data_IF_658825761270
#
_entry.id   IF_658825761270
#
_cell.length_a   1.000
_cell.length_b   1.000
_cell.length_c   1.000
_cell.angle_alpha   90.00
_cell.angle_beta   90.00
_cell.angle_gamma   90.00
#
_symmetry.space_group_name_H-M   'P 1'
#
loop_
_entity.id
_entity.type
_entity.pdbx_description
1 polymer ?
#
# COMPACT_ATOMS: atom_id res chain seq x y z
N UNK A 1 -2.52 9.11 -9.05
CA UNK A 1 -2.04 9.16 -7.55
C UNK A 1 -0.60 9.80 -8.22
N UNK A 2 -0.41 10.59 -9.09
CA UNK A 2 0.49 11.57 -9.54
C UNK A 2 0.52 12.83 -9.25
N UNK A 3 -0.60 13.63 -8.80
CA UNK A 3 -1.05 15.09 -9.20
C UNK A 3 -0.71 16.20 -7.79
N UNK A 4 -0.02 14.99 -7.14
CA UNK A 4 0.79 15.44 -5.38
C UNK A 4 0.97 14.33 -4.66
N UNK A 5 2.62 14.30 -5.14
CA UNK A 5 3.05 13.32 -4.23
C UNK A 5 3.37 14.29 -2.78
N UNK A 6 3.57 15.24 -2.40
CA UNK A 6 3.56 16.00 -1.23
C UNK A 6 2.38 15.56 -0.42
N UNK A 7 1.26 15.77 -0.41
CA UNK A 7 -0.27 15.16 -0.14
C UNK A 7 -0.48 14.28 0.33
N UNK A 8 0.19 12.97 -0.44
CA UNK A 8 0.10 11.84 -0.15
C UNK A 8 1.07 11.82 0.91
N UNK A 9 2.51 11.84 0.76
CA UNK A 9 3.77 11.78 1.60
C UNK A 9 3.05 12.06 3.49
N UNK A 10 2.26 13.22 3.49
CA UNK A 10 1.69 13.82 4.30
C UNK A 10 0.46 12.77 4.80
N UNK A 11 -0.18 12.48 4.31
CA UNK A 11 -1.38 12.00 4.60
C UNK A 11 -0.75 10.32 5.16
N UNK A 12 0.13 9.71 4.63
CA UNK A 12 1.03 8.51 4.94
C UNK A 12 1.21 9.15 6.45
N UNK A 13 2.00 9.96 6.85
CA UNK A 13 2.70 10.32 7.69
C UNK A 13 2.06 10.31 8.84
N UNK A 14 0.54 11.29 8.69
CA UNK A 14 -0.37 10.95 9.46
C UNK A 14 -0.40 10.09 9.72
N UNK A 15 -0.98 9.26 9.39
CA UNK A 15 -1.44 7.56 9.81
C UNK A 15 -1.03 6.54 9.76
N UNK A 16 0.47 6.88 9.89
CA UNK A 16 1.65 5.74 10.19
C UNK A 16 2.47 6.82 11.45
N UNK A 17 2.01 6.38 12.70
CA UNK A 17 3.11 7.24 13.50
C UNK A 17 4.54 6.66 13.83
N UNK A 18 4.85 5.75 13.47
CA UNK A 18 6.04 4.84 13.56
C UNK A 18 7.00 5.75 12.46
N UNK A 19 6.39 6.10 11.76
CA UNK A 19 6.93 6.76 10.62
C UNK A 19 7.21 7.87 10.36
N UNK A 20 6.64 9.00 11.34
CA UNK A 20 6.08 10.31 11.23
C UNK A 20 7.84 10.96 12.48
N UNK A 21 8.10 10.66 13.12
CA UNK A 21 9.10 11.15 13.96
C UNK A 21 10.50 9.95 14.05
N UNK A 22 11.53 10.95 13.62
CA UNK A 22 11.58 11.94 12.62
C UNK A 22 11.02 11.42 11.29
N UNK A 23 10.41 12.66 10.41
CA UNK A 23 10.03 12.20 9.08
C UNK A 23 11.26 11.75 8.28
N UNK A 24 11.35 10.89 7.58
CA UNK A 24 11.90 10.41 6.54
C UNK A 24 11.66 11.16 5.63
N UNK A 25 12.97 11.16 4.77
CA UNK A 25 13.01 11.08 3.16
C UNK A 25 12.37 10.40 2.41
N UNK A 26 11.22 10.56 1.55
CA UNK A 26 10.76 9.76 0.99
C UNK A 26 10.85 10.04 -0.23
N UNK A 27 11.48 8.63 -0.90
CA UNK A 27 11.88 8.78 -2.63
C UNK A 27 11.14 7.38 -3.57
N UNK A 28 9.60 8.02 -4.34
CA UNK A 28 9.25 7.04 -4.72
C UNK A 28 9.67 6.24 -6.25
N UNK A 29 9.42 4.79 -6.51
CA UNK A 29 10.11 4.56 -7.18
C UNK A 29 9.39 3.91 -8.08
N UNK A 30 7.85 3.41 -7.55
CA UNK A 30 6.78 3.44 -8.42
C UNK A 30 5.29 4.04 -7.76
N UNK A 31 4.49 4.19 -8.85
CA UNK A 31 4.81 5.04 -10.24
C UNK A 31 5.56 5.77 -10.31
N UNK A 32 6.31 5.83 -11.92
CA UNK A 32 6.88 6.90 -12.08
C UNK A 32 6.70 6.90 -13.78
N UNK A 33 6.43 8.57 -13.98
CA UNK A 33 5.39 9.18 -15.29
C UNK A 33 6.23 8.88 -16.39
N UNK A 34 7.35 8.49 -16.37
CA UNK A 34 8.01 7.99 -17.72
C UNK A 34 7.80 6.40 -17.99
N UNK A 35 7.22 5.68 -16.95
CA UNK A 35 6.88 3.99 -17.36
C UNK A 35 5.50 3.69 -17.34
N UNK A 36 4.52 4.80 -17.50
CA UNK A 36 2.77 4.43 -17.69
C UNK A 36 2.85 3.42 -16.91
N UNK A 37 3.30 4.37 -15.56
CA UNK A 37 2.69 3.88 -13.74
C UNK A 37 2.89 2.00 -13.96
N UNK A 38 3.91 1.75 -14.40
CA UNK A 38 4.74 0.29 -14.37
C UNK A 38 4.21 -0.53 -12.78
N UNK A 39 3.60 -1.29 -12.92
CA UNK A 39 3.01 -1.98 -11.41
C UNK A 39 4.62 -3.29 -11.37
N UNK A 40 5.14 -3.36 -10.41
CA UNK A 40 6.45 -4.46 -10.01
C UNK A 40 5.44 -5.45 -8.51
N UNK A 41 6.03 -7.20 -9.00
CA UNK A 41 5.84 -7.84 -8.02
C UNK A 41 7.64 -8.49 -8.32
N UNK A 42 7.45 -9.98 -7.66
CA UNK A 42 8.14 -10.94 -7.64
C UNK A 42 9.72 -10.34 -7.01
N UNK A 43 10.75 -11.00 -8.40
CA UNK A 43 12.38 -10.17 -8.41
C UNK A 43 12.35 -8.07 -8.41
N UNK A 44 11.21 -7.89 -9.50
CA UNK A 44 11.35 -6.50 -9.71
C UNK A 44 11.09 -5.37 -8.54
N UNK A 45 10.29 -5.83 -7.99
CA UNK A 45 9.99 -5.13 -6.76
C UNK A 45 11.08 -4.78 -5.58
N UNK A 46 11.75 -5.99 -5.42
CA UNK A 46 12.93 -5.80 -4.51
C UNK A 46 13.75 -5.20 -5.18
N UNK A 47 14.43 -5.46 -6.73
CA UNK A 47 15.27 -4.31 -7.39
C UNK A 47 15.03 -2.87 -7.55
N UNK A 48 13.48 -2.24 -7.26
CA UNK A 48 13.11 -1.42 -7.51
C UNK A 48 13.77 -1.01 -5.71
N UNK A 49 13.23 -1.28 -4.77
CA UNK A 49 13.84 -1.26 -3.42
C UNK A 49 15.10 -1.49 -2.85
N UNK A 50 15.91 -1.67 -3.90
CA UNK A 50 17.16 -1.75 -3.63
C UNK A 50 17.89 -3.16 -2.50
N UNK A 51 16.55 -4.15 -2.50
CA UNK A 51 16.85 -4.98 -1.94
C UNK A 51 17.00 -6.66 -2.64
N UNK A 52 17.30 -6.77 -3.65
CA UNK A 52 17.68 -7.58 -4.79
C UNK A 52 18.05 -8.96 -4.49
N UNK A 53 18.85 -8.86 -3.14
CA UNK A 53 20.16 -9.97 -2.60
C UNK A 53 18.61 -10.55 -1.49
N UNK A 54 17.57 -10.27 -1.11
CA UNK A 54 16.73 -11.04 -0.66
C UNK A 54 15.62 -12.13 -1.67
N UNK A 55 15.54 -11.67 -2.80
CA UNK A 55 15.13 -12.73 -4.02
C UNK A 55 15.42 -14.30 -3.86
N UNK A 56 16.33 -14.67 -2.99
CA UNK A 56 16.41 -16.24 -3.10
C UNK A 56 16.03 -16.67 -2.06
N UNK A 57 15.97 -15.97 -0.78
CA UNK A 57 14.68 -15.84 0.66
C UNK A 57 13.12 -15.81 0.20
N UNK A 58 12.96 -15.05 -0.50
CA UNK A 58 11.64 -14.33 -1.25
C UNK A 58 10.62 -15.70 -1.68
N UNK A 59 12.17 -16.34 -2.77
CA UNK A 59 11.42 -17.44 -3.21
C UNK A 59 10.69 -18.84 -2.92
N UNK A 60 11.83 -18.91 -1.54
CA UNK A 60 11.62 -19.91 -0.49
C UNK A 60 10.64 -19.69 0.42
N UNK A 61 10.18 -18.42 0.83
CA UNK A 61 8.68 -17.94 1.58
C UNK A 61 7.93 -17.94 0.63
N UNK A 62 7.53 -17.69 -0.57
CA UNK A 62 6.32 -17.21 -1.50
C UNK A 62 6.86 -17.90 -2.85
N UNK A 63 5.59 -18.21 -3.58
CA UNK A 63 5.76 -19.18 -4.64
C UNK A 63 5.40 -18.07 -5.79
N UNK A 64 6.24 -17.88 -7.08
CA UNK A 64 6.41 -16.93 -8.13
C UNK A 64 5.03 -16.58 -8.67
N UNK A 65 4.79 -15.45 -8.82
CA UNK A 65 3.38 -14.69 -8.47
C UNK A 65 2.90 -14.07 -7.99
N UNK A 66 3.83 -13.45 -6.71
CA UNK A 66 3.82 -12.77 -5.74
C UNK A 66 2.84 -11.49 -6.10
N UNK A 67 2.76 -10.54 -4.95
CA UNK A 67 1.70 -9.35 -4.92
C UNK A 67 2.55 -8.10 -6.07
N UNK A 68 1.56 -7.11 -7.23
CA UNK A 68 1.48 -6.58 -7.71
C UNK A 68 1.41 -5.49 -7.13
N UNK A 69 2.52 -4.87 -6.82
CA UNK A 69 2.20 -3.71 -5.90
C UNK A 69 2.42 -2.11 -6.68
N UNK A 70 0.86 -1.35 -6.34
CA UNK A 70 0.29 -0.35 -6.54
C UNK A 70 1.04 1.23 -6.71
N UNK A 71 2.38 0.89 -5.20
CA UNK A 71 3.54 1.94 -4.85
C UNK A 71 4.56 1.23 -4.46
N UNK A 72 5.23 2.02 -4.41
CA UNK A 72 7.24 0.95 -3.78
C UNK A 72 7.77 3.17 -3.93
N UNK A 73 8.14 2.81 -2.15
CA UNK A 73 9.23 3.99 -2.54
C UNK A 73 10.25 3.42 -1.13
N UNK A 74 11.48 3.93 -1.05
CA UNK A 74 12.46 4.36 -0.57
C UNK A 74 12.40 4.82 0.53
N UNK A 75 12.64 4.89 1.92
CA UNK A 75 12.84 5.67 2.87
C UNK A 75 14.13 5.95 3.76
N UNK A 76 14.36 7.02 4.34
CA UNK A 76 15.86 7.52 4.75
C UNK A 76 15.84 8.20 6.04
N UNK A 77 16.44 7.80 6.91
CA UNK A 77 17.11 9.00 8.12
C UNK A 77 17.90 8.98 8.34
N UNK A 78 18.62 9.88 7.98
CA UNK A 78 20.17 10.05 7.85
C UNK A 78 20.91 8.57 7.11
N UNK A 79 21.39 7.72 7.82
CA UNK A 79 22.00 6.53 7.80
C UNK A 79 21.09 5.43 7.50
N UNK A 80 20.50 5.84 8.47
CA UNK A 80 19.01 4.67 8.55
C UNK A 80 18.10 4.35 7.09
N UNK A 81 17.79 3.31 6.84
CA UNK A 81 17.22 3.26 5.24
C UNK A 81 15.44 1.84 5.85
N UNK A 82 14.69 2.08 5.22
CA UNK A 82 13.42 1.39 5.12
C UNK A 82 12.53 1.30 3.82
N UNK A 83 11.53 1.18 3.66
CA UNK A 83 10.71 1.30 2.49
C UNK A 83 9.08 0.63 2.73
N UNK A 84 8.70 1.60 2.22
CA UNK A 84 6.74 1.70 1.89
C UNK A 84 6.35 0.73 0.79
N UNK A 85 5.54 0.34 0.64
CA UNK A 85 4.78 -0.76 0.50
C UNK A 85 3.39 -0.41 0.04
N UNK A 86 3.06 -0.09 -0.82
CA UNK A 86 1.26 0.51 -0.95
C UNK A 86 0.35 -0.46 -1.92
N UNK A 87 -1.03 -0.74 -1.11
CA UNK A 87 -1.95 -1.32 -1.84
C UNK A 87 -2.82 0.04 -2.41
N UNK A 88 -3.69 0.13 -3.54
CA UNK A 88 -4.46 1.41 -3.53
C UNK A 88 -5.68 0.30 -3.83
N UNK A 89 -7.13 0.93 -3.37
CA UNK A 89 -8.56 0.22 -3.71
C UNK A 89 -9.22 1.29 -3.78
N UNK A 90 -10.11 1.83 -4.86
CA UNK A 90 -11.04 2.65 -5.24
C UNK A 90 -12.55 2.13 -4.82
N UNK A 91 -13.05 1.03 -4.09
CA UNK A 91 -14.32 0.79 -3.87
C UNK A 91 -13.54 -0.17 -3.17
N UNK A 92 -14.91 -0.83 -2.01
CA UNK A 92 -14.35 -2.06 -0.94
C UNK A 92 -14.62 -3.41 -1.64
N UNK A 93 -15.69 -3.76 -2.58
CA UNK A 93 -15.73 -4.98 -2.96
C UNK A 93 -14.99 -5.34 -3.69
N UNK A 94 -13.41 -5.17 -4.01
CA UNK A 94 -11.88 -4.81 -4.59
C UNK A 94 -11.54 -5.63 -3.14
N UNK A 95 -11.73 -5.16 -2.26
CA UNK A 95 -11.13 -6.12 -1.18
C UNK A 95 -11.07 -7.92 -0.95
N UNK A 96 -12.26 -8.24 -1.36
CA UNK A 96 -12.83 -9.51 -2.00
C UNK A 96 -12.04 -10.16 -2.96
N UNK A 97 -11.42 -11.44 -2.25
CA UNK A 97 -10.26 -12.37 -3.03
C UNK A 97 -10.42 -13.46 -2.67
N UNK A 98 -9.96 -14.66 -3.40
CA UNK A 98 -9.83 -15.77 -3.37
C UNK A 98 -8.39 -16.16 -3.97
N UNK A 99 -7.71 -17.05 -3.16
CA UNK A 99 -6.58 -17.71 -3.66
C UNK A 99 -6.96 -18.62 -4.84
N UNK A 100 -6.09 -18.67 -5.97
CA UNK A 100 -6.91 -19.70 -7.15
C UNK A 100 -4.72 -19.93 -7.14
N UNK A 101 -4.60 -20.52 -6.22
CA UNK A 101 -2.45 -21.03 -6.61
C UNK A 101 -3.20 -22.80 -7.21
N UNK A 102 -2.08 -23.05 -7.88
CA UNK A 102 -2.45 -24.35 -7.73
C UNK A 102 -1.48 -25.57 -6.38
N UNK A 103 -1.90 -26.55 -6.72
CA UNK A 103 -1.68 -27.62 -5.10
C UNK A 103 -0.17 -27.19 -4.89
N UNK A 104 1.01 -27.24 -5.94
CA UNK A 104 2.03 -27.25 -5.89
C UNK A 104 2.37 -25.88 -4.87
N UNK A 105 1.89 -24.80 -5.10
CA UNK A 105 1.65 -23.56 -4.85
C UNK A 105 1.27 -23.21 -3.51
N UNK A 106 0.04 -23.64 -3.11
CA UNK A 106 -0.78 -23.25 -2.66
C UNK A 106 -0.06 -24.49 -0.71
N UNK A 107 0.96 -25.13 -0.87
CA UNK A 107 1.30 -25.47 0.52
C UNK A 107 2.37 -24.33 0.85
N UNK A 108 3.04 -23.80 0.08
CA UNK A 108 3.99 -22.50 0.46
C UNK A 108 2.79 -21.07 0.80
N UNK A 109 2.12 -21.27 -0.15
CA UNK A 109 1.14 -20.08 0.56
C UNK A 109 0.61 -20.34 1.76
N UNK A 110 0.55 -21.49 2.45
CA UNK A 110 -0.48 -22.24 3.43
C UNK A 110 0.60 -21.67 4.64
N UNK A 111 1.87 -21.99 4.03
CA UNK A 111 2.99 -22.21 5.19
C UNK A 111 3.14 -20.55 5.78
N UNK A 112 3.62 -19.96 4.68
CA UNK A 112 3.65 -18.43 4.68
C UNK A 112 2.86 -17.46 5.39
N UNK A 113 1.42 -18.07 4.95
CA UNK A 113 -0.29 -17.45 5.86
C UNK A 113 0.31 -17.59 7.29
N UNK A 114 0.52 -19.00 7.56
CA UNK A 114 0.32 -19.34 9.16
C UNK A 114 1.33 -18.48 10.17
N UNK A 115 2.74 -18.56 9.56
CA UNK A 115 3.89 -17.38 9.77
C UNK A 115 3.47 -16.38 10.01
N UNK A 116 2.80 -15.64 9.41
CA UNK A 116 2.55 -14.12 9.18
C UNK A 116 1.09 -13.89 9.95
N UNK A 117 0.38 -14.96 10.20
CA UNK A 117 -1.26 -14.77 11.19
C UNK A 117 -0.41 -15.14 12.74
N UNK A 118 0.49 -15.44 12.71
CA UNK A 118 1.43 -15.70 14.31
C UNK A 118 2.25 -14.47 14.64
N UNK A 119 2.82 -13.86 13.54
CA UNK A 119 3.69 -12.83 13.75
C UNK A 119 2.85 -11.90 13.87
N UNK A 120 1.25 -11.83 13.45
CA UNK A 120 0.08 -10.50 13.75
C UNK A 120 -0.82 -10.72 14.57
N UNK A 121 -0.40 -11.70 15.93
CA UNK A 121 -1.44 -12.75 16.64
C UNK A 121 -2.49 -12.60 16.49
N UNK A 122 -2.86 -13.00 14.59
CA UNK A 122 -3.88 -13.08 14.38
C UNK A 122 -5.02 -14.53 14.58
N UNK A 123 -6.22 -14.70 14.56
CA UNK A 123 -6.53 -16.15 15.31
C UNK A 123 -6.82 -16.31 13.89
N UNK A 124 -6.93 -18.21 13.98
CA UNK A 124 -6.63 -18.70 12.82
C UNK A 124 -7.72 -18.37 11.88
N UNK A 125 -7.78 -18.04 10.89
CA UNK A 125 -9.22 -17.97 9.91
C UNK A 125 -8.76 -18.08 8.30
N UNK A 126 -9.78 -18.73 8.02
CA UNK A 126 -9.97 -19.32 6.46
C UNK A 126 -10.17 -17.77 5.52
N UNK A 127 -10.63 -16.99 6.18
CA UNK A 127 -10.79 -15.45 5.43
C UNK A 127 -9.03 -15.30 4.53
N UNK A 128 -8.22 -15.84 5.26
CA UNK A 128 -6.93 -15.51 4.28
C UNK A 128 -6.74 -15.80 3.36
N UNK A 129 -7.37 -17.14 3.08
CA UNK A 129 -7.46 -17.79 1.35
C UNK A 129 -8.49 -17.55 0.88
N UNK A 130 -9.71 -17.49 1.36
CA UNK A 130 -11.01 -17.38 1.07
C UNK A 130 -11.53 -16.31 0.17
N UNK A 131 -11.29 -15.09 1.17
CA UNK A 131 -11.74 -14.16 0.93
C UNK A 131 -11.42 -12.78 0.88
N UNK A 132 -10.55 -12.93 1.51
CA UNK A 132 -9.46 -11.55 1.24
C UNK A 132 -7.81 -11.52 1.03
N UNK A 133 -7.76 -12.70 0.33
CA UNK A 133 -6.38 -13.03 -0.60
C UNK A 133 -4.98 -12.96 -0.77
N UNK A 134 -5.89 -11.06 -1.51
CA UNK A 134 -4.76 -10.03 -1.41
C UNK A 134 -4.14 -9.31 -0.61
N UNK A 135 -4.78 -9.27 0.33
CA UNK A 135 -4.63 -8.38 2.07
C UNK A 135 -3.77 -9.34 2.60
N UNK A 136 -4.12 -10.36 2.44
CA UNK A 136 -3.36 -11.65 3.21
C UNK A 136 -1.82 -11.88 2.47
N UNK A 137 -1.54 -11.78 1.14
CA UNK A 137 -0.28 -11.61 0.72
C UNK A 137 0.49 -10.24 0.60
N UNK A 138 -0.06 -9.20 0.88
CA UNK A 138 0.50 -8.04 1.41
C UNK A 138 0.76 -8.66 2.28
N UNK A 139 0.45 -8.23 3.51
CA UNK A 139 0.65 -8.45 4.75
C UNK A 139 1.60 -9.87 4.81
N UNK A 140 1.63 -10.85 4.15
CA UNK A 140 2.74 -12.00 4.28
C UNK A 140 3.85 -11.27 3.40
N UNK A 141 4.12 -10.46 2.93
CA UNK A 141 5.27 -9.74 2.13
C UNK A 141 5.74 -8.76 3.31
N UNK A 142 4.96 -7.64 3.52
CA UNK A 142 5.42 -7.20 4.91
C UNK A 142 6.11 -8.16 6.34
N UNK A 143 5.50 -9.07 6.48
CA UNK A 143 5.97 -9.81 7.79
C UNK A 143 7.74 -10.58 6.86
N UNK A 144 7.28 -10.96 5.61
CA UNK A 144 8.65 -11.19 5.27
C UNK A 144 9.67 -10.47 4.98
N UNK A 145 9.57 -9.17 5.09
CA UNK A 145 10.68 -8.42 4.84
C UNK A 145 11.24 -8.03 6.13
N UNK A 146 10.29 -7.71 6.68
CA UNK A 146 10.37 -7.70 8.76
C UNK A 146 11.20 -8.35 9.07
N UNK A 147 11.03 -10.09 8.86
CA UNK A 147 11.86 -11.19 9.20
C UNK A 147 13.21 -11.03 8.42
N UNK A 148 13.36 -10.59 7.57
CA UNK A 148 14.48 -10.01 6.93
C UNK A 148 15.26 -9.00 7.67
N UNK A 149 14.69 -8.30 8.61
CA UNK A 149 15.28 -7.06 9.11
C UNK A 149 15.61 -5.69 8.52
N UNK A 150 14.44 -5.39 7.45
CA UNK A 150 13.94 -4.29 6.51
C UNK A 150 12.85 -3.80 7.36
N UNK A 151 13.31 -2.26 7.93
CA UNK A 151 12.49 -1.75 8.24
C UNK A 151 11.10 -1.33 6.90
N UNK A 152 10.38 -2.14 6.95
CA UNK A 152 9.58 -2.35 6.03
C UNK A 152 7.80 -2.16 5.96
N UNK A 153 7.11 -0.55 5.86
CA UNK A 153 5.76 -0.31 6.22
C UNK A 153 4.69 -0.77 4.93
N UNK A 154 3.52 -0.87 5.04
CA UNK A 154 2.63 -1.36 4.74
C UNK A 154 1.52 0.40 4.83
N UNK A 155 1.37 0.50 3.10
CA UNK A 155 0.31 1.85 3.13
C UNK A 155 -1.11 0.65 2.44
N UNK A 156 -2.23 1.03 3.06
CA UNK A 156 -3.54 0.93 2.38
C UNK A 156 -4.25 2.23 2.06
N UNK A 157 -3.91 2.56 0.98
CA UNK A 157 -4.21 3.58 0.14
C UNK A 157 -5.62 3.39 -0.71
N UNK A 158 -6.87 4.35 0.22
CA UNK A 158 -8.40 3.78 0.02
C UNK A 158 -8.73 5.13 -0.77
N UNK A 159 -9.40 5.42 -2.03
CA UNK A 159 -9.97 6.07 -2.52
C UNK A 159 -11.30 6.66 -2.06
N UNK A 160 -11.49 7.93 -2.00
CA UNK A 160 -12.63 8.50 -1.47
C UNK A 160 -13.09 9.40 -2.86
N UNK A 161 -14.16 9.70 -3.00
CA UNK A 161 -14.93 10.25 -4.46
C UNK A 161 -14.16 10.09 -5.30
N UNK A 162 -14.00 8.56 -5.48
CA UNK A 162 -14.01 8.36 -7.31
C UNK A 162 -15.29 8.23 -8.24
N UNK A 163 -15.17 7.38 -9.05
CA UNK A 163 -15.94 7.01 -10.01
C UNK A 163 -17.36 6.38 -9.26
N UNK A 164 -17.39 5.59 -7.98
CA UNK A 164 -18.04 5.26 -7.51
C UNK A 164 -18.74 6.27 -6.47
N UNK A 165 -17.86 7.21 -5.92
CA UNK A 165 -18.30 8.18 -4.66
C UNK A 165 -18.35 7.11 -3.73
N UNK A 166 -17.53 6.14 -3.14
CA UNK A 166 -17.32 5.51 -2.31
C UNK A 166 -16.88 6.66 -1.40
N UNK A 167 -17.55 7.03 0.56
CA UNK A 167 -17.19 7.30 0.70
C UNK A 167 -16.62 7.25 2.79
N UNK A 168 -15.35 7.83 3.32
CA UNK A 168 -14.42 7.52 4.37
C UNK A 168 -15.25 6.33 5.29
N UNK A 169 -16.64 6.74 5.77
CA UNK A 169 -17.44 5.72 6.94
C UNK A 169 -17.47 4.40 6.36
N UNK A 170 -17.87 4.54 5.02
CA UNK A 170 -18.25 2.86 4.24
C UNK A 170 -16.66 2.32 4.60
N UNK A 171 -15.69 2.80 4.24
CA UNK A 171 -14.30 1.88 4.12
C UNK A 171 -14.02 1.57 5.65
N UNK A 172 -14.61 2.42 6.37
CA UNK A 172 -14.20 1.98 7.84
C UNK A 172 -14.82 1.19 8.13
N UNK A 173 -16.08 1.14 7.83
CA UNK A 173 -17.22 -0.22 8.22
C UNK A 173 -16.25 -1.41 7.53
N UNK A 174 -15.95 -1.21 6.25
CA UNK A 174 -15.80 -2.20 5.32
C UNK A 174 -14.18 -3.06 6.17
N UNK A 175 -13.24 -1.76 5.89
CA UNK A 175 -11.96 -2.36 6.93
C UNK A 175 -12.16 -3.41 8.08
N UNK A 176 -13.27 -2.43 9.22
CA UNK A 176 -13.55 -3.12 10.46
C UNK A 176 -13.82 -5.01 10.22
N UNK A 177 -14.60 -5.01 9.07
CA UNK A 177 -15.18 -6.12 8.91
C UNK A 177 -13.82 -7.12 8.37
N UNK A 178 -12.80 -6.64 7.06
CA UNK A 178 -11.53 -7.54 6.72
C UNK A 178 -11.15 -8.18 7.88
N UNK A 179 -10.65 -7.29 8.82
CA UNK A 179 -10.25 -6.64 10.06
C UNK A 179 -10.45 -7.91 10.57
N UNK A 180 -11.64 -8.04 11.47
CA UNK A 180 -12.27 -8.83 12.15
C UNK A 180 -12.20 -10.18 11.34
N UNK A 181 -12.98 -10.03 10.03
CA UNK A 181 -12.75 -11.72 9.24
C UNK A 181 -11.05 -12.63 9.60
N UNK A 182 -10.25 -11.44 9.16
CA UNK A 182 -8.77 -12.06 9.61
C UNK A 182 -7.90 -12.04 10.52
N UNK A 183 -9.16 -12.40 11.63
CA UNK A 183 -9.15 -12.66 12.92
C UNK A 183 -7.79 -11.39 13.69
N UNK A 184 -7.40 -9.96 13.30
CA UNK A 184 -6.60 -9.31 13.85
C UNK A 184 -7.38 -8.39 14.41
N UNK A 185 -6.76 -8.16 15.53
CA UNK A 185 -7.40 -7.55 16.92
C UNK A 185 -6.95 -6.45 17.16
N UNK A 186 -5.69 -5.68 16.50
CA UNK A 186 -5.16 -4.07 16.45
C UNK A 186 -4.75 -3.74 15.51
N UNK A 187 -4.65 -2.58 15.56
CA UNK A 187 -3.77 -2.18 14.09
C UNK A 187 -2.60 -2.27 14.81
N UNK A 188 -1.68 -2.46 13.59
CA UNK A 188 -0.10 -3.02 13.69
C UNK A 188 0.67 -1.60 13.34
N UNK A 189 1.39 -1.70 14.11
CA UNK A 189 2.57 -0.13 13.84
C UNK A 189 2.79 0.19 13.08
N UNK A 190 3.49 -0.77 12.00
CA UNK A 190 3.84 -1.18 10.48
C UNK A 190 2.67 -1.20 9.48
N UNK A 191 1.25 -0.80 9.67
CA UNK A 191 0.30 -0.71 8.52
C UNK A 191 -0.15 0.48 8.97
N UNK A 192 -0.54 1.35 7.77
CA UNK A 192 -1.07 2.81 7.35
C UNK A 192 -2.66 1.97 6.61
N UNK A 193 -3.72 3.31 7.19
CA UNK A 193 -4.58 3.10 6.69
C UNK A 193 -5.22 4.86 6.12
N UNK A 194 -4.89 5.19 4.50
CA UNK A 194 -5.01 6.59 4.21
C UNK A 194 -5.91 6.78 3.14
N UNK A 195 -7.13 7.50 3.37
CA UNK A 195 -8.51 7.65 2.85
C UNK A 195 -7.54 8.96 1.81
N UNK A 196 -7.98 9.21 0.60
CA UNK A 196 -7.37 10.17 -0.50
C UNK A 196 -8.89 10.56 -0.92
N UNK A 197 -9.69 11.18 -0.76
CA UNK A 197 -10.11 12.07 -1.67
C UNK A 197 -9.59 12.49 -3.22
N UNK A 198 -9.95 11.73 -4.51
CA UNK A 198 -9.75 11.98 -5.93
C UNK A 198 -10.36 12.97 -6.43
N UNK A 199 -10.20 14.45 -6.88
CA UNK A 199 -11.50 15.67 -7.14
C UNK A 199 -12.06 14.59 -8.91
N UNK A 200 -13.43 14.64 -8.96
CA UNK A 200 -13.58 13.78 -10.27
C UNK A 200 -13.15 14.64 -11.19
N UNK A 201 -13.26 14.43 -13.07
CA UNK A 201 -12.89 15.19 -13.65
C UNK A 201 -13.18 16.63 -13.85
N UNK A 202 -14.52 17.40 -12.93
CA UNK A 202 -15.20 18.14 -13.29
C UNK A 202 -14.73 19.13 -12.17
N UNK A 203 -13.68 19.05 -11.47
CA UNK A 203 -13.09 20.28 -10.76
C UNK A 203 -12.13 21.07 -11.52
N UNK A 204 -12.02 21.57 -12.49
CA UNK A 204 -11.52 22.84 -13.29
C UNK A 204 -11.36 23.64 -11.89
N UNK A 205 -10.05 23.51 -11.38
CA UNK A 205 -10.03 25.23 -10.44
C UNK A 205 -10.00 26.32 -11.18
N UNK A 206 -10.71 27.14 -10.85
CA UNK A 206 -11.05 28.33 -11.19
C UNK A 206 -9.60 29.40 -11.29
N UNK A 207 -9.13 29.25 -12.35
CA UNK A 207 -7.78 29.87 -12.05
C UNK A 207 -8.53 31.69 -12.20
N UNK A 208 -8.42 32.32 -10.83
CA UNK A 208 -8.83 33.84 -11.06
C UNK A 208 -8.15 34.50 -12.25
N UNK A 209 -8.91 35.35 -13.22
CA UNK A 209 -8.10 35.55 -14.69
C UNK A 209 -7.82 37.04 -13.63
N UNK A 210 -6.49 37.00 -14.55
CA UNK A 210 -5.41 38.45 -14.02
C UNK A 210 -6.64 39.77 -14.31
N UNK A 211 -6.63 40.40 -13.29
CA UNK A 211 -6.98 41.54 -13.31
C UNK A 211 -6.43 42.26 -14.27
N UNK A 212 -6.65 43.23 -15.52
CA UNK A 212 -6.05 43.66 -16.48
C UNK A 212 -6.11 45.26 -15.99
N UNK A 213 -5.21 45.65 -15.36
CA UNK A 213 -4.89 46.68 -14.73
C UNK A 213 -3.99 47.87 -15.79
N UNK A 214 -4.02 48.35 -16.98
CA UNK A 214 -3.81 49.27 -17.54
C UNK A 214 -4.51 49.66 -18.89
N UNK A 215 -5.25 51.14 -19.38
CA UNK A 215 -3.63 52.55 -18.97
C UNK A 215 -4.43 53.62 -18.61
N UNK A 216 -3.79 54.34 -17.99
CA UNK A 216 -4.35 55.48 -18.11
C UNK A 216 -3.83 56.00 -19.33
N UNK A 217 -4.52 57.15 -19.97
CA UNK A 217 -3.77 58.26 -20.62
C UNK A 217 -3.90 59.79 -20.63
N UNK A 218 -2.75 60.16 -20.48
CA UNK A 218 -2.43 61.67 -20.34
C UNK A 218 -3.11 62.46 -21.61
#
# INVERSE_FOLDING_TARGET
MNECPARLNQAILACVPSLATPAPQVTWVSPLDEKRCAEYSDREFLERLGLADLWPALRKFWPSGGPVWDGLARLRWGHERGVLLVEAKSYPEECRSACRASPQSLATIQNAIRQTQHAFCASSSRAWLHEYYQLANRLAHLHFLRQQGVHAWLVLLLLTDDWKKTPQTLWEQELSTVWVSLGLRAEHPWIGRVFLSVPGEGAKTLIPERSSLMSVSH
#
